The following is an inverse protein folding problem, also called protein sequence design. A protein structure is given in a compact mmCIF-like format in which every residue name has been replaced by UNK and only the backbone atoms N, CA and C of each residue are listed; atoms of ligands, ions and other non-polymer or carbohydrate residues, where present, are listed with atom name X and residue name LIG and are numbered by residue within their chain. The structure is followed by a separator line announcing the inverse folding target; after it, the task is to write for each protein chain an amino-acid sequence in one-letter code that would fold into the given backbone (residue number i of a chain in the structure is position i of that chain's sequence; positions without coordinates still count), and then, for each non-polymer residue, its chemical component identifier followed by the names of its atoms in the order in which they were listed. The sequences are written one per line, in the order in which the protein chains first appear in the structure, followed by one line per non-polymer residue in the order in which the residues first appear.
data_IF_333869440455
#
_entry.id   IF_333869440455
#
_cell.length_a   1.000
_cell.length_b   1.000
_cell.length_c   1.000
_cell.angle_alpha   90.00
_cell.angle_beta   90.00
_cell.angle_gamma   90.00
#
_symmetry.space_group_name_H-M   'P 1'
#
loop_
_entity.id
_entity.type
_entity.pdbx_description
1 polymer ?
#
# COMPACT_ATOMS: atom_id res chain seq x y z
N UNK A 1 -13.38 -11.12 6.70
CA UNK A 1 -12.89 -11.73 7.08
C UNK A 1 -12.06 -11.38 6.74
N UNK A 2 -11.34 -11.75 6.34
CA UNK A 2 -10.23 -12.12 6.41
C UNK A 2 -9.32 -11.22 5.12
N UNK A 3 -9.22 -9.88 5.63
CA UNK A 3 -8.48 -9.81 4.85
C UNK A 3 -7.10 -8.96 5.26
N UNK A 4 -6.65 -9.91 6.01
CA UNK A 4 -5.23 -9.27 7.27
C UNK A 4 -4.15 -10.38 5.85
N UNK A 5 -4.66 -11.14 4.80
CA UNK A 5 -3.25 -11.72 4.17
C UNK A 5 -2.15 -10.66 3.45
N UNK A 6 -0.77 -10.93 3.40
CA UNK A 6 0.13 -10.05 3.44
C UNK A 6 0.11 -10.10 1.46
N UNK A 7 0.25 -8.81 0.80
CA UNK A 7 0.64 -9.22 -0.75
C UNK A 7 1.70 -8.66 -1.03
N UNK A 8 2.23 -8.67 -2.12
CA UNK A 8 2.99 -8.64 -2.60
C UNK A 8 3.45 -7.52 -3.26
N UNK A 9 4.45 -6.68 -3.76
CA UNK A 9 4.83 -5.02 -4.60
C UNK A 9 4.07 -5.25 -5.58
N UNK A 10 3.80 -6.33 -6.47
CA UNK A 10 2.54 -6.66 -7.79
C UNK A 10 1.51 -6.29 -7.33
N UNK A 11 0.98 -7.46 -5.98
CA UNK A 11 -0.02 -7.23 -5.84
C UNK A 11 -0.82 -5.79 -5.11
N UNK A 12 0.21 -5.16 -4.75
CA UNK A 12 -0.85 -4.35 -3.97
C UNK A 12 -0.73 -2.90 -5.19
N UNK A 13 0.11 -3.63 -6.25
CA UNK A 13 -0.17 -2.44 -7.52
C UNK A 13 -1.21 -2.40 -7.71
N UNK A 14 -1.68 -4.16 -8.25
CA UNK A 14 -3.02 -4.11 -8.71
C UNK A 14 -4.38 -3.19 -7.85
N UNK A 15 -3.90 -3.51 -6.74
CA UNK A 15 -4.55 -3.41 -5.55
C UNK A 15 -5.11 -1.60 -5.85
N UNK A 16 -4.34 -0.70 -5.32
CA UNK A 16 -4.40 0.50 -6.24
C UNK A 16 -4.41 0.79 -7.10
N UNK A 17 -4.04 0.11 -8.27
CA UNK A 17 -4.21 0.64 -9.53
C UNK A 17 -3.26 1.72 -9.48
N UNK A 18 -1.67 1.36 -9.38
CA UNK A 18 -0.94 2.27 -9.71
C UNK A 18 0.31 1.05 -10.18
N UNK A 19 1.26 2.27 -10.45
CA UNK A 19 2.75 1.45 -11.16
C UNK A 19 3.83 1.18 -9.93
N UNK A 20 4.82 0.30 -10.11
CA UNK A 20 5.50 -0.30 -9.21
C UNK A 20 6.41 0.75 -9.01
N UNK A 21 7.01 2.11 -10.01
CA UNK A 21 7.70 3.32 -9.60
C UNK A 21 6.55 4.24 -8.67
N UNK A 22 5.21 3.96 -8.65
CA UNK A 22 4.38 4.67 -8.33
C UNK A 22 4.37 4.55 -6.98
N UNK A 23 4.42 3.08 -6.13
CA UNK A 23 4.05 2.79 -5.33
C UNK A 23 5.38 2.41 -4.30
N UNK A 24 6.63 2.35 -4.96
CA UNK A 24 7.66 2.96 -4.26
C UNK A 24 8.04 4.32 -4.26
N UNK A 25 7.92 5.26 -4.66
CA UNK A 25 7.39 6.73 -4.50
C UNK A 25 7.25 6.87 -3.29
N UNK A 26 5.34 6.62 -3.20
CA UNK A 26 4.77 6.55 -1.81
C UNK A 26 5.14 6.19 -1.14
N UNK A 27 5.45 4.89 -0.76
CA UNK A 27 6.23 4.43 0.15
C UNK A 27 7.42 5.37 0.72
N UNK A 28 8.58 5.87 0.50
CA UNK A 28 9.36 7.00 0.45
C UNK A 28 9.03 8.40 0.80
N UNK A 29 7.82 8.92 -0.18
CA UNK A 29 7.19 9.97 0.16
C UNK A 29 6.17 10.12 0.75
N UNK A 30 5.45 9.51 0.86
CA UNK A 30 3.74 9.55 1.79
C UNK A 30 3.84 8.69 2.44
N UNK A 31 4.80 8.03 3.19
CA UNK A 31 4.31 7.10 4.11
C UNK A 31 3.47 5.81 3.98
N UNK A 32 3.27 5.50 2.57
CA UNK A 32 2.38 4.29 2.56
C UNK A 32 3.08 3.21 3.24
N UNK A 33 2.44 2.31 4.21
CA UNK A 33 2.95 0.85 5.20
C UNK A 33 3.08 -0.13 4.10
N UNK A 34 4.21 -0.17 4.66
CA UNK A 34 5.04 -0.98 3.81
C UNK A 34 5.71 -2.18 4.80
N UNK A 35 6.53 -3.31 4.59
CA UNK A 35 6.91 -4.09 5.76
C UNK A 35 8.07 -4.97 4.52
N UNK A 36 9.53 -4.72 4.96
CA UNK A 36 10.04 -5.26 3.91
C UNK A 36 11.06 -6.76 4.67
N UNK A 37 10.53 -7.82 4.28
CA UNK A 37 10.92 -9.32 4.48
C UNK A 37 11.51 -10.00 3.86
N UNK A 38 12.71 -10.14 4.29
CA UNK A 38 13.94 -10.95 3.47
C UNK A 38 13.87 -10.79 1.76
N UNK A 39 13.89 -8.67 2.09
CA UNK A 39 14.40 -8.21 0.61
C UNK A 39 13.38 -7.88 0.17
N UNK A 40 12.09 -8.84 0.49
CA UNK A 40 10.92 -8.00 -0.66
C UNK A 40 9.62 -7.36 0.16
N UNK A 41 8.93 -6.80 -0.40
CA UNK A 41 8.16 -5.77 0.20
C UNK A 41 7.01 -6.47 0.36
N UNK A 42 6.55 -6.35 1.39
CA UNK A 42 4.86 -6.86 1.56
C UNK A 42 4.29 -6.08 2.43
N UNK A 43 2.88 -6.08 2.39
CA UNK A 43 1.60 -4.90 2.34
C UNK A 43 0.64 -5.59 3.51
N UNK A 44 0.06 -5.06 4.29
CA UNK A 44 -1.13 -5.48 4.77
C UNK A 44 -2.39 -5.00 3.97
N UNK A 45 -3.34 -5.20 3.76
CA UNK A 45 -4.67 -4.69 3.29
C UNK A 45 -5.07 -3.96 3.83
N UNK A 46 -5.56 -4.04 5.32
CA UNK A 46 -6.33 -3.43 6.22
C UNK A 46 -5.46 -2.04 6.48
N UNK A 47 -4.01 -2.35 6.47
CA UNK A 47 -2.90 -1.07 6.59
C UNK A 47 -3.12 -0.27 5.39
N UNK A 48 -3.12 -0.59 4.31
CA UNK A 48 -3.16 0.25 3.12
C UNK A 48 -4.58 0.40 2.96
N UNK A 49 -5.66 0.30 3.45
CA UNK A 49 -7.15 0.81 3.52
C UNK A 49 -7.27 1.93 4.43
N UNK A 50 -6.20 2.19 5.75
CA UNK A 50 -6.33 3.02 6.40
C UNK A 50 -5.30 4.22 5.85
N UNK A 51 -4.29 3.94 5.44
CA UNK A 51 -3.58 4.63 5.12
C UNK A 51 -4.04 5.38 3.79
N UNK A 52 -5.16 4.95 2.60
CA UNK A 52 -5.32 5.22 1.63
C UNK A 52 -7.07 6.25 2.08
N UNK A 53 -7.19 5.72 3.16
CA UNK A 53 -8.43 6.89 3.99
C UNK A 53 -8.03 7.64 4.22
N UNK A 54 -6.78 7.73 5.11
CA UNK A 54 -6.45 8.97 5.55
C UNK A 54 -5.69 10.08 4.41
N UNK A 55 -5.57 9.58 3.94
CA UNK A 55 -4.74 10.36 2.78
C UNK A 55 -5.22 10.74 1.86
N UNK A 56 -5.40 9.57 1.11
CA UNK A 56 -6.08 9.88 -0.13
C UNK A 56 -7.81 10.62 -0.19
N UNK A 57 -8.06 10.45 0.77
CA UNK A 57 -9.23 10.62 1.07
C UNK A 57 -9.68 12.50 1.17
N UNK A 58 -9.03 12.62 1.93
CA UNK A 58 -9.18 14.05 1.96
C UNK A 58 -9.38 14.97 1.08
N UNK A 59 -9.30 14.56 -0.08
CA UNK A 59 -9.98 15.52 -1.27
C UNK A 59 -10.93 14.88 -1.34
N UNK A 60 -11.44 14.62 -1.07
CA UNK A 60 -13.02 14.48 -1.02
C UNK A 60 -13.39 15.05 -0.77
N UNK A 61 -13.68 14.83 -0.74
CA UNK A 61 -14.54 14.94 0.35
C UNK A 61 -14.92 15.24 0.35
#
# INVERSE_FOLDING_TARGET
MGNNRWLSLNEICEYLGISRDTALKWINNKNMPAHKIDKLWRFKVNEIDDWVRSNGQNKTD
#
